data_IF_416486205995
#
_entry.id   IF_416486205995
#
_cell.length_a   1.000
_cell.length_b   1.000
_cell.length_c   1.000
_cell.angle_alpha   90.00
_cell.angle_beta   90.00
_cell.angle_gamma   90.00
#
_symmetry.space_group_name_H-M   'P 1'
#
loop_
_entity.id
_entity.type
_entity.pdbx_description
1 polymer ?
#
# COMPACT_ATOMS: atom_id res chain seq x y z
N UNK A 1 -13.77 7.39 -0.11
CA UNK A 1 -14.75 6.16 -1.37
C UNK A 1 -14.92 4.83 -0.36
N UNK A 2 -15.17 3.85 -1.20
CA UNK A 2 -15.50 2.66 -0.54
C UNK A 2 -14.53 1.73 0.56
N UNK A 3 -13.00 1.98 0.03
CA UNK A 3 -12.06 1.39 1.05
C UNK A 3 -12.05 1.98 2.47
N UNK A 4 -11.94 3.47 2.27
CA UNK A 4 -12.19 4.52 3.71
C UNK A 4 -13.14 3.94 4.72
N UNK A 5 -14.39 3.96 4.00
CA UNK A 5 -15.91 3.30 4.78
C UNK A 5 -15.13 2.00 5.59
N UNK A 6 -14.49 1.27 4.80
CA UNK A 6 -14.22 -0.38 5.26
C UNK A 6 -13.25 0.09 6.35
N UNK A 7 -11.94 0.67 6.08
CA UNK A 7 -11.05 0.72 6.71
C UNK A 7 -11.40 1.53 8.33
N UNK A 8 -12.04 2.63 8.13
CA UNK A 8 -12.80 3.20 9.04
C UNK A 8 -13.61 1.83 10.19
N UNK A 9 -14.31 1.10 9.37
CA UNK A 9 -15.07 0.53 10.57
C UNK A 9 -14.15 -0.74 11.15
N UNK A 10 -12.80 -1.38 10.43
CA UNK A 10 -11.72 -1.99 11.29
C UNK A 10 -11.13 -1.46 11.73
N UNK A 11 -10.65 0.23 11.86
CA UNK A 11 -10.07 0.87 12.32
C UNK A 11 -10.70 1.16 14.36
N UNK A 12 -11.76 1.50 13.66
CA UNK A 12 -13.05 1.28 14.97
C UNK A 12 -13.47 0.46 16.08
N UNK A 13 -13.55 -0.65 15.67
CA UNK A 13 -13.35 -2.29 15.96
C UNK A 13 -12.32 -2.46 16.74
N UNK A 14 -11.31 -2.17 16.31
CA UNK A 14 -9.50 -2.65 16.42
C UNK A 14 -9.76 -1.85 18.05
N UNK A 15 -10.07 -0.18 17.94
CA UNK A 15 -9.93 0.77 18.86
C UNK A 15 -10.92 0.17 20.05
N UNK A 16 -11.86 -0.12 19.55
CA UNK A 16 -12.79 -0.74 20.78
C UNK A 16 -12.53 -1.66 21.38
N UNK A 17 -11.73 -2.46 20.83
CA UNK A 17 -11.15 -3.83 21.67
C UNK A 17 -10.25 -3.24 22.58
N UNK A 18 -9.40 -2.02 22.53
CA UNK A 18 -8.60 -1.38 23.24
C UNK A 18 -7.05 -1.57 22.87
N UNK A 19 -7.02 -1.82 21.36
CA UNK A 19 -5.73 -1.74 20.74
C UNK A 19 -5.59 -0.42 20.31
N UNK A 20 -4.25 -0.12 20.35
CA UNK A 20 -3.70 1.15 19.73
C UNK A 20 -3.84 1.22 17.75
N UNK A 21 -4.77 2.07 17.73
CA UNK A 21 -4.62 1.99 15.90
C UNK A 21 -3.95 2.94 14.96
N UNK A 22 -3.31 2.87 14.25
CA UNK A 22 -2.31 4.01 13.36
C UNK A 22 -3.29 3.65 11.74
N UNK A 23 -3.66 4.42 11.22
CA UNK A 23 -4.38 4.54 9.50
C UNK A 23 -2.68 5.18 9.12
N UNK A 24 -2.73 4.55 8.04
CA UNK A 24 -1.69 5.09 7.25
C UNK A 24 -2.11 5.23 5.84
N UNK A 25 -1.98 6.68 5.57
CA UNK A 25 -2.90 6.97 4.39
C UNK A 25 -1.92 7.84 3.19
N UNK A 26 -2.67 8.49 1.94
CA UNK A 26 -2.20 9.70 1.51
C UNK A 26 -3.13 10.09 2.13
N UNK A 27 -4.36 10.40 2.05
CA UNK A 27 -5.26 11.53 2.64
C UNK A 27 -6.11 10.99 3.60
N UNK A 28 -6.76 11.93 4.35
CA UNK A 28 -7.60 11.06 5.48
C UNK A 28 -7.75 11.75 6.84
N UNK A 29 -8.81 11.80 7.52
CA UNK A 29 -8.86 12.23 8.87
C UNK A 29 -9.64 11.38 9.91
N UNK A 30 -9.11 11.31 11.19
CA UNK A 30 -9.59 10.28 12.47
C UNK A 30 -10.26 11.14 13.46
N UNK A 31 -11.77 11.41 13.83
CA UNK A 31 -11.80 12.21 14.80
C UNK A 31 -11.68 11.58 16.07
N UNK A 32 -11.76 10.33 15.73
CA UNK A 32 -11.69 9.09 17.12
C UNK A 32 -10.48 9.34 17.88
N UNK A 33 -10.27 9.72 18.93
CA UNK A 33 -8.73 10.06 19.96
C UNK A 33 -8.09 8.34 20.08
N UNK A 34 -8.34 7.33 19.99
CA UNK A 34 -7.77 6.52 19.88
C UNK A 34 -7.45 5.70 18.46
N UNK A 35 -7.48 6.81 17.37
CA UNK A 35 -7.05 6.23 16.22
C UNK A 35 -6.20 7.61 15.63
N UNK A 36 -4.71 7.42 15.40
CA UNK A 36 -3.90 7.97 14.83
C UNK A 36 -4.06 8.24 13.49
N UNK A 37 -4.43 9.13 13.08
CA UNK A 37 -3.53 9.11 11.67
C UNK A 37 -1.77 9.35 11.25
N UNK A 38 -1.31 8.51 10.42
CA UNK A 38 -0.09 9.31 9.51
C UNK A 38 0.09 9.20 8.32
N UNK A 39 -0.21 10.56 7.34
CA UNK A 39 0.23 10.85 6.24
C UNK A 39 1.49 10.74 5.47
N UNK A 40 1.42 9.68 4.58
CA UNK A 40 2.32 9.72 3.92
C UNK A 40 1.77 10.29 2.16
N UNK A 41 2.23 11.67 1.86
CA UNK A 41 1.42 12.31 0.36
C UNK A 41 1.62 10.81 -1.03
N UNK A 42 2.49 10.53 -1.15
CA UNK A 42 2.81 9.73 -2.19
C UNK A 42 1.96 8.27 -1.84
N UNK A 43 1.19 8.32 -1.23
CA UNK A 43 0.20 6.91 -1.14
C UNK A 43 -0.84 7.77 -2.01
N UNK A 44 -1.49 8.59 -2.09
CA UNK A 44 -1.96 9.17 -2.91
C UNK A 44 -2.20 9.31 -4.35
N UNK A 45 -2.71 8.60 -5.39
CA UNK A 45 -2.73 8.33 -6.43
C UNK A 45 -2.55 10.04 -7.04
N UNK A 46 -3.17 10.92 -6.14
CA UNK A 46 -3.23 12.40 -6.72
C UNK A 46 -1.93 13.00 -6.36
N UNK A 47 -0.66 12.10 -6.16
CA UNK A 47 0.39 13.19 -5.98
C UNK A 47 1.14 13.14 -6.76
N UNK A 48 1.42 14.35 -7.27
CA UNK A 48 2.18 14.71 -8.60
C UNK A 48 3.28 13.39 -8.68
N UNK A 49 4.14 12.91 -8.37
CA UNK A 49 5.22 12.37 -8.46
C UNK A 49 4.80 11.34 -8.10
N UNK A 50 3.71 10.26 -7.56
CA UNK A 50 2.93 8.74 -7.31
C UNK A 50 2.32 8.80 -9.04
N UNK A 51 1.73 10.19 -9.69
CA UNK A 51 0.70 10.65 -10.94
C UNK A 51 2.06 10.01 -12.48
N UNK A 52 3.71 11.02 -11.97
CA UNK A 52 4.10 11.04 -13.09
C UNK A 52 4.87 9.30 -12.76
N UNK A 53 5.25 8.90 -11.47
CA UNK A 53 5.70 7.87 -12.39
C UNK A 53 4.69 6.46 -12.28
N UNK A 54 3.46 6.89 -12.31
CA UNK A 54 2.68 5.94 -12.38
C UNK A 54 1.89 5.92 -14.39
N UNK A 55 1.91 7.09 -14.54
CA UNK A 55 2.01 7.34 -15.97
C UNK A 55 3.48 6.78 -17.02
N UNK A 56 4.56 7.37 -16.52
CA UNK A 56 6.03 6.63 -16.94
C UNK A 56 5.59 4.85 -17.32
N UNK A 57 5.61 4.25 -16.07
CA UNK A 57 4.96 2.78 -16.22
C UNK A 57 4.17 2.30 -16.79
N UNK A 58 2.78 2.84 -17.02
CA UNK A 58 1.59 2.72 -18.03
C UNK A 58 2.40 2.98 -19.38
N UNK A 59 3.30 3.93 -19.90
CA UNK A 59 4.07 3.85 -21.08
C UNK A 59 5.10 3.11 -21.19
N UNK A 60 5.33 2.17 -20.47
CA UNK A 60 6.48 1.18 -20.09
C UNK A 60 7.55 1.59 -19.90
N UNK A 61 7.97 2.94 -19.47
CA UNK A 61 9.20 3.15 -19.11
C UNK A 61 9.60 2.82 -17.69
N UNK A 62 10.25 2.02 -17.45
CA UNK A 62 11.07 1.80 -15.95
C UNK A 62 12.30 2.97 -15.81
N UNK A 63 11.74 4.62 -15.04
CA UNK A 63 12.92 5.43 -14.82
C UNK A 63 13.45 5.27 -13.51
N UNK A 64 14.59 5.57 -13.34
CA UNK A 64 15.40 6.03 -12.31
C UNK A 64 14.24 6.75 -11.00
N UNK A 65 13.02 7.49 -11.40
CA UNK A 65 12.39 8.38 -10.49
C UNK A 65 11.12 7.39 -9.71
N UNK A 66 10.70 6.05 -10.39
CA UNK A 66 10.28 4.74 -10.24
C UNK A 66 11.26 4.53 -8.72
N UNK A 67 12.25 4.19 -9.31
CA UNK A 67 13.49 3.48 -7.73
C UNK A 67 13.71 4.70 -6.65
N UNK A 68 13.31 5.48 -7.08
CA UNK A 68 13.70 6.70 -5.89
C UNK A 68 12.54 7.02 -4.92
N UNK A 69 11.39 6.93 -5.98
CA UNK A 69 10.15 7.14 -5.35
C UNK A 69 9.87 5.59 -4.07
N UNK A 70 10.22 4.72 -4.78
CA UNK A 70 10.02 3.65 -4.34
C UNK A 70 10.80 3.12 -3.05
N UNK A 71 11.99 3.71 -3.25
CA UNK A 71 12.80 3.68 -1.93
C UNK A 71 12.49 4.58 -0.54
N UNK A 72 12.10 5.61 -0.80
CA UNK A 72 11.36 6.77 -0.30
C UNK A 72 10.05 6.06 0.36
N UNK A 73 9.25 5.63 0.28
CA UNK A 73 8.01 5.41 -0.13
C UNK A 73 7.96 4.16 1.70
N UNK A 74 9.33 3.04 1.14
CA UNK A 74 9.62 2.42 2.45
C UNK A 74 10.62 3.10 2.94
N UNK A 75 10.82 3.65 3.17
CA UNK A 75 11.68 4.58 4.20
C UNK A 75 10.60 5.00 5.21
N UNK A 76 9.72 5.89 4.30
CA UNK A 76 8.61 6.59 5.48
C UNK A 76 7.84 5.48 6.18
N UNK A 77 7.13 4.49 5.33
CA UNK A 77 6.47 2.73 6.20
C UNK A 77 7.09 2.34 7.07
N UNK A 78 8.60 1.94 6.98
CA UNK A 78 9.44 1.51 7.79
C UNK A 78 9.37 1.96 9.17
N UNK A 79 9.22 3.71 8.99
CA UNK A 79 9.21 4.36 10.52
C UNK A 79 7.74 4.35 10.91
N UNK A 80 7.02 4.07 10.07
CA UNK A 80 5.64 4.77 10.22
C UNK A 80 5.07 3.08 11.19
N UNK A 81 5.71 1.99 11.00
CA UNK A 81 5.38 0.64 11.45
C UNK A 81 5.98 0.20 12.70
N UNK A 82 7.12 1.25 12.91
CA UNK A 82 8.13 0.94 13.90
C UNK A 82 7.71 0.31 15.30
N UNK A 83 6.26 0.79 15.94
CA UNK A 83 6.07 0.40 16.93
C UNK A 83 4.64 -0.93 16.81
N UNK A 84 4.49 -0.69 15.44
CA UNK A 84 3.31 -1.94 14.99
C UNK A 84 3.80 -2.92 15.15
N UNK A 85 3.30 -4.11 15.58
CA UNK A 85 3.19 -5.62 15.24
C UNK A 85 2.22 -6.04 14.27
N UNK A 86 1.23 -5.63 13.78
CA UNK A 86 0.52 -6.31 13.02
C UNK A 86 -0.03 -5.28 12.17
N UNK A 87 -0.13 -5.52 10.45
CA UNK A 87 0.06 -4.24 9.53
C UNK A 87 -1.53 -5.05 8.65
N UNK A 88 -2.46 -4.28 8.68
CA UNK A 88 -2.97 -4.72 7.46
C UNK A 88 -2.97 -4.08 6.17
N UNK A 89 -2.79 -4.41 5.12
CA UNK A 89 -2.44 -3.87 4.02
C UNK A 89 -3.42 -3.86 2.90
N UNK A 90 -4.39 -2.91 2.49
CA UNK A 90 -6.02 -2.88 2.15
C UNK A 90 -5.78 -2.69 0.21
N UNK A 91 -5.99 -3.71 -0.37
CA UNK A 91 -5.46 -3.46 -1.84
C UNK A 91 -4.73 -3.40 -2.61
N UNK A 92 -3.44 -2.59 -1.59
CA UNK A 92 -2.37 -2.18 -2.09
C UNK A 92 -1.19 -2.85 -3.48
N UNK A 93 -1.60 -4.40 -2.88
CA UNK A 93 -0.46 -5.35 -3.40
C UNK A 93 -1.25 -5.95 -4.48
N UNK A 94 -2.54 -5.92 -4.55
CA UNK A 94 -3.20 -6.58 -5.90
C UNK A 94 -4.12 -5.46 -6.90
N UNK A 95 -3.73 -4.37 -6.29
CA UNK A 95 -4.35 -2.93 -7.23
C UNK A 95 -3.24 -2.32 -7.66
N UNK A 96 -3.22 -2.02 -9.06
CA UNK A 96 -1.98 -1.33 -10.21
C UNK A 96 -1.86 -0.02 -9.76
N UNK A 97 -3.06 0.85 -8.78
CA UNK A 97 -2.99 2.49 -9.31
C UNK A 97 -1.74 3.14 -8.50
N UNK A 98 -0.82 2.56 -7.55
CA UNK A 98 0.11 2.87 -7.32
C UNK A 98 1.61 2.29 -6.91
N UNK A 99 2.38 1.26 -8.31
CA UNK A 99 3.00 0.78 -8.07
C UNK A 99 4.80 0.76 -7.47
N UNK A 100 4.73 2.06 -7.39
CA UNK A 100 6.20 2.23 -6.31
C UNK A 100 5.83 1.55 -4.89
N UNK A 101 4.39 1.73 -4.38
CA UNK A 101 3.99 1.61 -3.07
C UNK A 101 3.73 0.44 -3.15
N UNK A 102 3.61 -0.43 -4.33
CA UNK A 102 3.41 -1.97 -4.70
C UNK A 102 4.85 -2.55 -4.11
N UNK A 103 5.85 -1.95 -4.61
CA UNK A 103 6.95 -2.63 -4.66
C UNK A 103 8.06 -2.51 -3.31
N UNK A 104 7.26 -1.48 -2.76
CA UNK A 104 8.08 -0.85 -0.88
C UNK A 104 7.37 -1.76 -0.63
N UNK A 105 5.71 -2.57 -0.33
CA UNK A 105 5.85 -3.05 1.02
C UNK A 105 5.95 -4.33 0.50
N UNK A 106 6.24 -5.27 -1.05
CA UNK A 106 6.51 -6.40 -1.18
C UNK A 106 8.15 -6.46 -0.78
N UNK A 107 9.15 -5.33 -0.63
CA UNK A 107 10.04 -6.01 0.07
C UNK A 107 10.06 -5.48 1.33
N UNK A 108 9.42 -4.81 2.22
CA UNK A 108 9.14 -4.78 3.34
C UNK A 108 8.76 -6.29 3.95
N UNK A 109 7.59 -6.51 3.36
CA UNK A 109 7.24 -7.74 3.86
C UNK A 109 8.22 -8.97 3.62
N UNK A 110 9.03 -8.90 2.44
CA UNK A 110 10.39 -9.89 2.36
C UNK A 110 11.26 -10.13 4.02
N UNK A 111 11.58 -8.57 3.79
CA UNK A 111 12.36 -8.24 4.79
C UNK A 111 12.27 -8.52 6.51
N UNK A 112 10.58 -7.92 6.93
CA UNK A 112 10.17 -7.63 8.62
C UNK A 112 9.13 -9.28 9.01
N UNK A 113 8.96 -9.75 7.95
CA UNK A 113 7.71 -10.87 7.68
C UNK A 113 7.65 -11.86 8.80
N UNK A 114 8.86 -12.51 9.65
CA UNK A 114 9.47 -13.01 10.50
C UNK A 114 9.20 -11.72 11.57
N UNK A 115 9.46 -10.56 11.86
CA UNK A 115 9.04 -9.77 12.74
C UNK A 115 7.67 -9.17 13.14
N UNK A 116 6.98 -8.96 12.01
CA UNK A 116 5.44 -8.45 12.25
C UNK A 116 4.85 -9.19 11.51
N UNK A 117 3.61 -9.35 11.89
CA UNK A 117 2.34 -10.12 11.30
C UNK A 117 1.91 -9.64 9.72
N UNK A 118 1.58 -9.57 8.80
CA UNK A 118 1.31 -8.94 7.38
C UNK A 118 -0.09 -9.50 7.06
N UNK A 119 -1.24 -9.00 6.97
CA UNK A 119 -2.44 -9.25 6.85
C UNK A 119 -2.86 -8.13 5.31
N UNK A 120 -2.61 -9.04 4.14
CA UNK A 120 -3.60 -8.53 3.03
C UNK A 120 -4.94 -8.43 2.85
N UNK A 121 -5.34 -7.38 3.01
CA UNK A 121 -6.96 -7.66 2.67
C UNK A 121 -7.11 -7.12 1.26
N UNK A 122 -8.32 -7.62 0.87
CA UNK A 122 -8.15 -7.43 -0.70
C UNK A 122 -9.44 -7.72 -0.97
N UNK A 123 -10.13 -6.70 -1.81
CA UNK A 123 -11.54 -7.20 -2.04
C UNK A 123 -11.50 -7.11 -3.61
N UNK A 124 -10.65 -6.18 -4.32
CA UNK A 124 -10.50 -6.49 -5.96
C UNK A 124 -8.59 -6.99 -6.56
N UNK A 125 -8.96 -7.26 -7.30
CA UNK A 125 -7.65 -7.64 -8.14
C UNK A 125 -7.34 -6.78 -9.46
N UNK A 126 -6.77 -6.61 -9.96
CA UNK A 126 -6.39 -5.92 -11.17
C UNK A 126 -6.69 -6.90 -12.12
N UNK A 127 -5.73 -7.93 -11.95
CA UNK A 127 -6.13 -8.98 -13.16
C UNK A 127 -7.41 -9.91 -13.39
N UNK A 128 -8.21 -9.43 -12.20
CA UNK A 128 -9.59 -10.11 -12.90
C UNK A 128 -10.61 -9.04 -12.91
N UNK A 129 -10.45 -7.59 -13.31
CA UNK A 129 -11.36 -7.05 -13.99
C UNK A 129 -11.22 -6.75 -15.89
N UNK A 130 -11.84 -7.13 -16.25
CA UNK A 130 -12.26 -6.71 -18.12
C UNK A 130 -11.30 -5.35 -18.38
N UNK A 131 -11.98 -4.13 -17.06
CA UNK A 131 -11.54 -3.04 -17.41
C UNK A 131 -10.46 -2.20 -17.32
N UNK A 132 -9.39 -3.23 -16.59
CA UNK A 132 -7.79 -2.79 -16.45
C UNK A 132 -7.14 -3.40 -17.53
N UNK A 133 -6.24 -2.36 -18.38
CA UNK A 133 -5.60 -2.92 -19.23
C UNK A 133 -4.05 -2.86 -18.83
N UNK A 134 -3.59 -4.08 -18.41
CA UNK A 134 -2.13 -3.53 -17.51
C UNK A 134 -1.25 -3.51 -18.45
N UNK A 135 -0.14 -2.65 -18.97
CA UNK A 135 0.90 -3.38 -19.93
C UNK A 135 1.82 -4.56 -19.39
N UNK A 136 2.52 -5.25 -20.34
CA UNK A 136 2.93 -6.75 -19.61
C UNK A 136 3.32 -6.71 -18.74
N UNK A 137 2.00 -7.46 -17.76
CA UNK A 137 1.39 -8.18 -16.66
C UNK A 137 2.87 -9.11 -16.37
N UNK A 138 3.23 -9.80 -17.20
CA UNK A 138 4.66 -10.46 -16.94
C UNK A 138 5.71 -10.00 -16.40
N UNK A 139 6.16 -8.85 -16.64
CA UNK A 139 7.66 -8.02 -16.07
C UNK A 139 7.29 -7.59 -14.47
N UNK A 140 8.05 -6.94 -14.32
CA UNK A 140 8.68 -6.14 -13.08
C UNK A 140 7.98 -4.70 -13.38
N UNK A 141 7.33 -3.52 -12.73
CA UNK A 141 6.74 -3.71 -11.01
C UNK A 141 5.44 -4.85 -11.63
N UNK A 142 5.00 -4.87 -12.70
CA UNK A 142 3.52 -5.36 -12.74
C UNK A 142 3.12 -6.41 -12.38
N UNK A 143 4.04 -7.39 -12.29
CA UNK A 143 4.13 -8.56 -11.75
C UNK A 143 3.71 -8.96 -10.13
N UNK A 144 4.56 -8.11 -9.68
CA UNK A 144 4.33 -7.95 -8.46
C UNK A 144 2.77 -8.27 -7.73
N UNK A 145 1.92 -7.65 -8.29
CA UNK A 145 0.23 -7.96 -8.62
C UNK A 145 0.25 -9.29 -8.61
N UNK A 146 0.69 -10.33 -8.68
CA UNK A 146 0.53 -12.20 -9.28
C UNK A 146 1.29 -12.69 -8.14
N UNK A 147 2.20 -11.55 -7.26
CA UNK A 147 2.85 -12.79 -6.21
C UNK A 147 2.29 -12.98 -4.86
N UNK A 148 2.33 -14.41 -4.54
CA UNK A 148 1.74 -14.68 -3.06
C UNK A 148 3.33 -13.76 -2.12
N UNK A 149 2.96 -12.80 -1.32
CA UNK A 149 3.13 -12.92 -0.16
C UNK A 149 3.80 -13.63 0.51
N UNK A 150 5.07 -13.67 0.82
CA UNK A 150 5.70 -14.62 2.01
C UNK A 150 5.22 -14.87 3.22
N UNK A 151 4.05 -15.68 3.88
CA UNK A 151 3.46 -16.26 5.20
C UNK A 151 4.76 -16.27 6.12
N UNK A 152 4.57 -15.52 7.39
CA UNK A 152 5.56 -15.73 8.36
C UNK A 152 5.06 -17.40 8.79
#
# INVERSE_FOLDING_TARGET
GGVEFIMEAHAKQFAQAGHQVKIITGVGRSLDPNISIHRIKDFSTDSEETEIVQEELRNGFLTERFGKLKNKLKKEIQKALGDISVCFVHNVLTMHFNMALTAAFSEIIKEWGEEKDFYIWCHDTTFNNPDYQIPNRGKYPWKLLQEVQPHG
#
